data_IF_759196314717
#
_entry.id   IF_759196314717
#
_cell.length_a   1.000
_cell.length_b   1.000
_cell.length_c   1.000
_cell.angle_alpha   90.00
_cell.angle_beta   90.00
_cell.angle_gamma   90.00
#
_symmetry.space_group_name_H-M   'P 1'
#
loop_
_entity.id
_entity.type
_entity.pdbx_description
1 polymer ?
#
# COMPACT_ATOMS: atom_id res chain seq x y z
N UNK A 1 -8.01 29.62 -11.38
CA UNK A 1 -6.78 29.23 -10.50
C UNK A 1 -6.49 28.08 -10.87
N UNK A 2 -5.46 27.70 -11.08
CA UNK A 2 -5.02 26.37 -11.12
C UNK A 2 -4.86 26.16 -9.83
N UNK A 3 -5.44 25.20 -8.72
CA UNK A 3 -4.95 24.79 -7.58
C UNK A 3 -3.65 24.64 -7.58
N UNK A 4 -2.58 25.21 -6.98
CA UNK A 4 -1.53 24.37 -6.72
C UNK A 4 -1.66 22.99 -5.68
N UNK A 5 -0.80 22.09 -6.61
CA UNK A 5 -0.84 20.74 -5.90
C UNK A 5 -0.21 20.52 -4.66
N UNK A 6 -1.39 20.58 -4.01
CA UNK A 6 -0.29 20.42 -2.46
C UNK A 6 0.88 19.26 -2.02
N UNK A 7 1.98 19.61 -1.89
CA UNK A 7 3.12 19.04 -1.38
C UNK A 7 2.63 18.12 -0.23
N UNK A 8 2.76 16.83 0.04
CA UNK A 8 3.14 16.29 1.52
C UNK A 8 3.85 16.85 2.35
N UNK A 9 3.74 17.10 3.49
CA UNK A 9 4.85 17.00 4.50
C UNK A 9 5.69 16.52 5.18
N UNK A 10 6.61 16.25 5.37
CA UNK A 10 6.92 15.47 6.06
C UNK A 10 6.83 13.96 7.41
N UNK A 11 5.46 14.84 7.98
CA UNK A 11 4.67 14.06 8.71
C UNK A 11 3.40 13.40 8.29
N UNK A 12 3.25 14.05 6.86
CA UNK A 12 2.69 13.25 6.03
C UNK A 12 3.08 11.75 5.55
N UNK A 13 3.74 12.21 5.17
CA UNK A 13 4.81 10.97 4.50
C UNK A 13 5.32 10.14 5.50
N UNK A 14 5.87 10.51 6.65
CA UNK A 14 5.86 9.37 7.85
C UNK A 14 4.55 8.51 8.34
N UNK A 15 3.76 9.59 8.29
CA UNK A 15 2.04 8.75 8.72
C UNK A 15 1.36 7.61 7.87
N UNK A 16 1.54 8.45 6.48
CA UNK A 16 1.64 7.46 5.22
C UNK A 16 2.31 6.11 5.31
N UNK A 17 4.13 6.05 5.88
CA UNK A 17 4.78 4.91 5.59
C UNK A 17 4.42 4.52 6.48
N UNK A 18 3.97 4.46 7.87
CA UNK A 18 3.14 4.06 8.82
C UNK A 18 2.49 3.33 9.13
N UNK A 19 1.19 3.73 8.46
CA UNK A 19 0.18 3.07 7.94
C UNK A 19 0.01 1.64 6.56
N UNK A 20 1.39 2.50 5.64
CA UNK A 20 1.03 1.22 4.34
C UNK A 20 2.03 -0.16 5.07
N UNK A 21 2.83 0.14 5.91
CA UNK A 21 3.44 -1.04 6.63
C UNK A 21 2.51 -2.22 7.77
N UNK A 22 1.16 -1.46 7.92
CA UNK A 22 0.37 -2.22 8.62
C UNK A 22 -0.35 -3.02 7.58
N UNK A 23 -0.85 -2.43 6.48
CA UNK A 23 -1.92 -3.04 5.09
C UNK A 23 -1.78 -4.96 5.48
N UNK A 24 -2.97 -5.59 5.27
CA UNK A 24 -2.76 -6.62 4.59
C UNK A 24 -2.77 -7.05 2.79
N UNK A 25 -2.47 -7.89 2.63
CA UNK A 25 -2.97 -8.29 0.80
C UNK A 25 -3.87 -7.00 0.09
N UNK A 26 -5.38 -7.33 0.84
CA UNK A 26 -6.39 -6.54 -0.18
C UNK A 26 -6.38 -4.93 0.41
N UNK A 27 -5.81 -5.09 1.73
CA UNK A 27 -5.96 -3.67 1.59
C UNK A 27 -4.86 -2.61 0.31
N UNK A 28 -3.74 -2.97 0.30
CA UNK A 28 -2.95 -3.04 0.06
C UNK A 28 -2.86 -2.53 -1.99
N UNK A 29 -3.78 -3.45 -2.27
CA UNK A 29 -4.36 -3.73 -3.69
C UNK A 29 -5.06 -2.56 -3.81
N UNK A 30 -6.47 -1.79 -2.64
CA UNK A 30 -7.48 -1.66 -2.84
C UNK A 30 -6.30 -0.14 -2.46
N UNK A 31 -5.73 0.52 -1.54
CA UNK A 31 -4.76 1.86 -1.70
C UNK A 31 -4.08 2.37 -2.74
N UNK A 32 -3.42 0.94 -3.58
CA UNK A 32 -2.74 0.99 -4.78
C UNK A 32 -3.53 1.67 -5.73
N UNK A 33 -4.85 1.21 -5.96
CA UNK A 33 -5.98 1.85 -7.11
C UNK A 33 -6.22 3.03 -6.99
N UNK A 34 -7.04 3.21 -5.53
CA UNK A 34 -7.41 4.69 -5.10
C UNK A 34 -6.15 5.74 -5.56
N UNK A 35 -4.75 5.60 -4.91
CA UNK A 35 -3.74 6.13 -5.72
C UNK A 35 -3.86 6.47 -6.66
N UNK A 36 -3.78 5.31 -7.30
CA UNK A 36 -3.68 5.57 -8.77
C UNK A 36 -4.95 5.76 -9.88
N UNK A 37 -6.32 6.45 -9.00
CA UNK A 37 -7.38 6.69 -9.45
C UNK A 37 -7.04 8.07 -10.21
N UNK A 38 -7.01 8.61 -11.50
CA UNK A 38 -6.73 10.04 -12.27
C UNK A 38 -7.09 10.58 -11.29
N UNK A 39 -8.43 11.08 -10.83
CA UNK A 39 -8.42 12.67 -9.84
C UNK A 39 -7.82 12.08 -8.62
N UNK A 40 -7.32 11.21 -8.30
CA UNK A 40 -6.87 11.85 -6.85
C UNK A 40 -5.22 11.59 -7.48
N UNK A 41 -4.93 11.38 -8.62
CA UNK A 41 -3.57 11.71 -8.82
C UNK A 41 -2.96 12.72 -9.30
N UNK A 42 -4.54 13.45 -9.59
CA UNK A 42 -4.10 15.16 -9.81
C UNK A 42 -3.49 16.03 -8.41
N UNK A 43 -4.54 15.23 -7.21
CA UNK A 43 -4.04 16.17 -6.25
C UNK A 43 -2.69 16.50 -5.35
N UNK A 44 -1.76 14.92 -6.27
CA UNK A 44 -0.77 15.06 -5.53
C UNK A 44 0.59 15.29 -6.54
N UNK A 45 1.86 15.94 -5.88
CA UNK A 45 3.14 15.98 -6.61
C UNK A 45 2.99 14.70 -7.48
N UNK A 46 4.33 15.05 -8.81
CA UNK A 46 5.25 13.39 -8.95
C UNK A 46 5.65 13.15 -8.04
N UNK A 47 6.94 13.84 -7.15
CA UNK A 47 7.39 13.55 -5.94
C UNK A 47 7.01 12.47 -4.94
N UNK A 48 5.42 13.09 -4.57
CA UNK A 48 4.75 12.48 -3.79
C UNK A 48 4.28 11.25 -3.72
N UNK A 49 3.62 10.91 -5.50
CA UNK A 49 3.11 9.69 -6.12
C UNK A 49 4.30 8.74 -6.33
N UNK A 50 5.58 9.35 -6.25
CA UNK A 50 7.17 8.44 -6.71
C UNK A 50 7.08 7.61 -5.10
N UNK A 51 6.82 8.78 -4.12
CA UNK A 51 7.07 8.26 -2.82
C UNK A 51 6.06 7.45 -1.96
N UNK A 52 4.59 7.71 -2.73
CA UNK A 52 3.87 6.34 -2.38
C UNK A 52 3.54 5.31 -2.86
N UNK A 53 4.01 5.55 -3.86
CA UNK A 53 4.48 3.97 -4.88
C UNK A 53 5.30 3.33 -4.51
N UNK A 54 6.34 3.86 -3.97
CA UNK A 54 7.93 3.19 -3.47
C UNK A 54 7.64 2.53 -2.31
N UNK A 55 6.72 3.16 -1.30
CA UNK A 55 6.20 2.64 -0.21
C UNK A 55 5.19 1.47 -0.46
N UNK A 56 4.18 1.44 -1.17
CA UNK A 56 3.64 0.55 -1.60
C UNK A 56 3.80 -1.12 -1.84
N UNK A 57 5.08 -0.24 -2.86
CA UNK A 57 5.89 -1.42 -3.90
C UNK A 57 7.06 -2.34 -2.34
N UNK A 58 7.13 -1.58 -1.48
CA UNK A 58 7.84 -2.44 -0.30
C UNK A 58 6.95 -2.94 0.53
N UNK A 59 5.63 -2.71 0.50
CA UNK A 59 4.63 -3.61 1.48
C UNK A 59 3.96 -5.18 0.44
N UNK A 60 3.95 -4.72 -0.79
CA UNK A 60 3.63 -5.68 -2.20
C UNK A 60 5.03 -6.57 -2.01
N UNK A 61 6.16 -5.92 -1.94
CA UNK A 61 7.51 -7.34 -1.90
C UNK A 61 7.32 -8.31 -0.33
N UNK A 62 6.97 -7.43 0.53
CA UNK A 62 6.70 -7.83 2.01
C UNK A 62 6.11 -9.26 1.99
N UNK A 63 4.19 -8.66 1.52
CA UNK A 63 3.63 -9.49 1.27
C UNK A 63 3.71 -10.52 0.86
N UNK A 64 4.21 -10.17 -0.84
CA UNK A 64 4.50 -11.80 -1.65
C UNK A 64 5.44 -12.49 -0.79
N UNK A 65 6.33 -12.12 -0.26
CA UNK A 65 7.53 -13.16 0.20
C UNK A 65 7.00 -13.98 1.35
N UNK A 66 5.93 -13.48 2.13
CA UNK A 66 4.94 -14.13 3.19
C UNK A 66 4.09 -15.22 2.13
N UNK A 67 3.59 -14.92 1.50
CA UNK A 67 2.50 -16.04 0.59
C UNK A 67 3.15 -16.85 0.12
N UNK A 68 4.80 -16.35 -0.62
CA UNK A 68 5.25 -17.28 -0.99
C UNK A 68 6.23 -18.56 -0.12
N UNK A 69 6.29 -18.27 0.89
CA UNK A 69 6.81 -18.86 2.56
C UNK A 69 5.54 -19.90 2.85
N UNK A 70 4.49 -19.48 2.84
CA UNK A 70 3.18 -20.06 3.11
C UNK A 70 2.94 -21.16 2.27
N UNK A 71 2.83 -21.11 0.55
CA UNK A 71 2.68 -22.30 -0.13
C UNK A 71 3.88 -23.02 -0.08
N UNK A 72 4.71 -22.60 0.21
CA UNK A 72 6.42 -23.21 0.53
C UNK A 72 6.08 -24.19 1.84
N UNK A 73 5.42 -24.27 2.66
CA UNK A 73 4.94 -24.68 3.92
C UNK A 73 3.90 -25.21 3.95
N UNK A 74 2.90 -25.07 3.01
CA UNK A 74 1.61 -25.76 2.69
C UNK A 74 0.98 -24.77 3.65
N UNK A 75 1.00 -23.67 4.67
CA UNK A 75 0.37 -23.28 5.15
C UNK A 75 -0.70 -22.12 4.80
N UNK A 76 -1.61 -22.83 4.29
CA UNK A 76 -2.93 -22.07 3.58
C UNK A 76 -3.58 -20.66 4.53
N UNK A 77 -3.61 -20.79 5.84
CA UNK A 77 -4.82 -20.33 6.88
C UNK A 77 -3.49 -18.96 7.11
N UNK A 78 -2.00 -19.29 7.29
CA UNK A 78 -1.32 -18.01 7.42
C UNK A 78 -1.49 -17.29 5.84
N UNK A 79 -0.82 -17.78 4.52
CA UNK A 79 -1.40 -17.07 3.34
C UNK A 79 -2.51 -16.48 3.07
N UNK A 80 -3.71 -16.84 3.87
CA UNK A 80 -5.03 -16.80 4.12
C UNK A 80 -4.92 -15.09 5.20
N UNK A 81 -4.59 -15.34 6.00
CA UNK A 81 -4.41 -14.36 7.01
C UNK A 81 -3.54 -13.19 6.23
N UNK A 82 -2.55 -13.10 5.83
CA UNK A 82 -1.47 -12.36 5.09
C UNK A 82 -2.25 -11.50 3.95
N UNK A 83 -3.32 -12.33 2.92
CA UNK A 83 -4.22 -11.73 2.33
C UNK A 83 -5.13 -11.09 2.90
N UNK A 84 -5.91 -11.49 3.88
CA UNK A 84 -7.19 -10.96 4.05
C UNK A 84 -6.58 -10.09 5.42
N UNK A 85 -5.63 -10.15 6.22
CA UNK A 85 -5.03 -9.38 7.54
C UNK A 85 -5.80 -10.19 8.65
N UNK A 86 -6.21 -11.65 8.47
CA UNK A 86 -7.07 -12.11 9.41
C UNK A 86 -8.07 -12.18 10.14
N UNK A 87 -9.16 -10.95 8.83
CA UNK A 87 -10.44 -11.17 8.79
C UNK A 87 -11.06 -12.17 7.94
N UNK A 88 -12.05 -12.80 8.97
CA UNK A 88 -12.54 -13.84 8.25
C UNK A 88 -14.06 -13.08 7.24
N UNK A 89 -14.44 -13.70 6.18
CA UNK A 89 -15.54 -13.58 5.36
C UNK A 89 -16.91 -14.11 6.15
#
# INVERSE_FOLDING_TARGET
>A
MAAGKVEMTQEDKAYFKNGVKTLCGMELIFATKVINEPDIKKIFTQGDLDFMNKELGRRAGAIFAGILRGFKKKDFAEVQKILTGGKEE
#
